data_IF_947487029864
#
_entry.id   IF_947487029864
#
_cell.length_a   1.000
_cell.length_b   1.000
_cell.length_c   1.000
_cell.angle_alpha   90.00
_cell.angle_beta   90.00
_cell.angle_gamma   90.00
#
_symmetry.space_group_name_H-M   'P 1'
#
loop_
_entity.id
_entity.type
_entity.pdbx_description
1 polymer ?
#
# COMPACT_ATOMS: atom_id res chain seq x y z
N UNK A 1 14.44 19.44 -18.61
CA UNK A 1 15.44 19.08 -19.78
C UNK A 1 15.08 18.14 -20.75
N UNK A 2 14.22 17.66 -20.54
CA UNK A 2 13.51 16.13 -21.40
C UNK A 2 13.23 17.28 -22.73
N UNK A 3 12.36 18.36 -22.66
CA UNK A 3 11.73 19.03 -23.72
C UNK A 3 13.18 19.69 -24.20
N UNK A 4 14.37 19.58 -24.01
CA UNK A 4 15.12 20.06 -25.23
C UNK A 4 15.80 19.13 -25.91
N UNK A 5 15.83 17.83 -25.52
CA UNK A 5 16.20 16.88 -26.22
C UNK A 5 14.59 16.35 -26.69
N UNK A 6 13.81 16.71 -27.03
CA UNK A 6 12.60 16.45 -27.90
C UNK A 6 12.03 15.03 -27.19
N UNK A 7 12.37 14.18 -26.19
CA UNK A 7 12.17 13.09 -25.19
C UNK A 7 10.60 13.42 -24.47
N UNK A 8 9.94 14.41 -24.94
CA UNK A 8 8.71 14.62 -24.29
C UNK A 8 7.62 12.89 -24.13
N UNK A 9 7.99 12.35 -25.33
CA UNK A 9 7.26 10.80 -25.49
C UNK A 9 7.44 10.00 -24.71
N UNK A 10 9.17 9.94 -24.22
CA UNK A 10 9.10 9.32 -23.27
C UNK A 10 9.12 9.18 -21.53
N UNK A 11 8.42 10.40 -21.49
CA UNK A 11 7.74 10.89 -19.93
C UNK A 11 6.60 10.43 -20.14
N UNK A 12 5.62 10.25 -20.95
CA UNK A 12 4.30 9.50 -20.84
C UNK A 12 4.54 8.01 -20.63
N UNK A 13 5.38 7.78 -21.23
CA UNK A 13 5.65 6.03 -21.09
C UNK A 13 5.98 5.71 -19.70
N UNK A 14 7.20 6.18 -19.16
CA UNK A 14 7.57 6.15 -17.97
C UNK A 14 7.09 6.95 -16.97
N UNK A 15 6.30 8.04 -16.65
CA UNK A 15 5.65 7.76 -15.78
C UNK A 15 4.09 6.51 -16.05
N UNK A 16 3.71 6.04 -16.75
CA UNK A 16 2.54 5.63 -16.99
C UNK A 16 3.46 4.21 -16.31
N UNK A 17 4.41 3.12 -16.77
CA UNK A 17 4.92 2.23 -16.41
C UNK A 17 5.34 2.18 -15.03
N UNK A 18 6.12 3.08 -14.39
CA UNK A 18 6.21 3.68 -13.17
C UNK A 18 4.90 3.81 -12.00
N UNK A 19 4.36 4.61 -12.86
CA UNK A 19 2.85 4.96 -11.34
C UNK A 19 2.07 3.22 -11.29
N UNK A 20 1.59 2.53 -12.47
CA UNK A 20 1.36 1.56 -12.81
C UNK A 20 1.72 0.10 -11.52
N UNK A 21 3.10 0.11 -11.79
CA UNK A 21 4.53 -1.06 -11.32
C UNK A 21 4.46 -0.83 -10.24
N UNK A 22 4.95 0.68 -9.57
CA UNK A 22 5.58 0.80 -8.44
C UNK A 22 5.10 1.39 -7.56
N UNK A 23 4.99 2.85 -8.03
CA UNK A 23 4.90 3.89 -7.06
C UNK A 23 3.04 4.02 -6.80
N UNK A 24 2.16 3.82 -7.40
CA UNK A 24 0.93 4.19 -6.97
C UNK A 24 0.35 2.64 -5.82
N UNK A 25 1.21 1.17 -5.93
CA UNK A 25 0.66 0.17 -5.01
C UNK A 25 1.14 0.72 -3.51
N UNK A 26 2.83 1.17 -3.43
CA UNK A 26 3.30 1.68 -2.60
C UNK A 26 3.02 2.85 -1.74
N UNK A 27 2.93 3.75 -2.58
CA UNK A 27 2.21 4.98 -1.90
C UNK A 27 0.59 4.42 -1.18
N UNK A 28 -0.44 3.66 -1.99
CA UNK A 28 -1.14 3.18 -0.84
C UNK A 28 -0.88 2.46 0.19
N UNK A 29 -0.09 1.48 -0.14
CA UNK A 29 0.39 1.05 1.34
C UNK A 29 1.27 1.51 2.15
N UNK A 30 1.49 2.47 1.93
CA UNK A 30 2.12 3.70 3.06
C UNK A 30 1.16 4.10 3.45
N UNK A 31 0.76 4.56 3.14
CA UNK A 31 -1.31 5.37 3.54
C UNK A 31 -1.95 4.81 4.30
N UNK A 32 -2.30 3.58 3.50
CA UNK A 32 -2.64 2.40 4.75
C UNK A 32 -1.85 1.96 5.41
N UNK A 33 -1.04 1.75 5.96
CA UNK A 33 -0.09 1.29 7.36
C UNK A 33 -0.22 2.51 8.10
N UNK A 34 0.11 3.72 7.81
CA UNK A 34 -0.11 4.94 8.18
C UNK A 34 -1.57 5.25 9.23
N UNK A 35 -2.37 4.90 8.20
CA UNK A 35 -4.25 5.35 8.99
C UNK A 35 -4.61 4.15 9.06
N UNK A 36 -4.51 3.09 8.77
CA UNK A 36 -5.23 1.60 9.33
C UNK A 36 -4.47 0.83 9.92
N UNK A 37 -3.32 0.81 9.85
CA UNK A 37 -2.74 0.08 10.47
C UNK A 37 -2.22 0.40 11.92
N UNK A 38 -2.47 1.45 11.92
CA UNK A 38 -2.42 2.77 13.27
C UNK A 38 -3.63 2.50 14.10
N UNK A 39 -4.48 2.50 13.39
CA UNK A 39 -5.92 2.00 13.88
C UNK A 39 -5.79 1.00 14.54
N UNK A 40 -5.45 -0.28 13.88
CA UNK A 40 -5.95 -1.36 14.43
C UNK A 40 -5.26 -1.55 15.39
N UNK A 41 -3.66 -1.31 15.56
CA UNK A 41 -3.00 -1.26 16.69
C UNK A 41 -3.38 -0.56 17.76
N UNK A 42 -4.24 0.44 17.94
CA UNK A 42 -5.11 1.05 19.07
C UNK A 42 -5.99 0.78 19.26
N UNK A 43 -7.17 -0.10 18.27
CA UNK A 43 -8.13 -0.70 19.14
C UNK A 43 -7.88 -1.88 19.61
N UNK A 44 -6.82 -2.96 19.08
CA UNK A 44 -6.47 -4.39 19.83
C UNK A 44 -5.52 -3.97 21.11
N UNK A 45 -4.76 -2.91 20.90
CA UNK A 45 -4.40 -2.35 22.30
C UNK A 45 -5.32 -1.52 23.19
N UNK A 46 -6.31 -1.25 23.15
CA UNK A 46 -7.02 -0.96 23.98
C UNK A 46 -7.69 -1.60 24.44
N UNK A 47 -8.39 -2.66 23.54
CA UNK A 47 -8.67 -3.79 24.08
C UNK A 47 -8.26 -5.00 25.09
N UNK A 48 -6.97 -5.01 24.55
CA UNK A 48 -5.88 -5.30 25.78
C UNK A 48 -5.61 -4.65 27.03
N UNK A 49 -5.87 -3.39 27.19
CA UNK A 49 -5.85 -2.72 28.12
C UNK A 49 -6.58 -3.00 28.84
N UNK A 50 -7.92 -3.08 28.36
CA UNK A 50 -9.46 -3.63 29.22
C UNK A 50 -9.59 -4.83 29.85
N UNK A 51 -8.70 -5.64 29.76
CA UNK A 51 -8.51 -7.23 29.71
C UNK A 51 -9.85 -7.86 28.70
N UNK A 52 -10.43 -7.16 27.69
CA UNK A 52 -11.39 -7.63 26.37
C UNK A 52 -10.83 -8.88 25.89
N UNK A 53 -8.95 -8.92 25.61
CA UNK A 53 -8.83 -10.10 25.21
C UNK A 53 -8.86 -10.94 26.05
N UNK A 54 -8.64 -10.82 27.56
CA UNK A 54 -8.05 -11.80 28.42
C UNK A 54 -10.09 -12.83 28.46
N UNK A 55 -10.87 -11.82 28.57
CA UNK A 55 -12.30 -12.45 29.13
C UNK A 55 -12.28 -13.12 27.43
N UNK A 56 -12.11 -12.88 26.20
CA UNK A 56 -12.49 -14.04 24.85
C UNK A 56 -11.54 -15.20 25.37
N UNK A 57 -10.76 -15.50 26.03
CA UNK A 57 -9.85 -16.27 26.47
C UNK A 57 -10.57 -17.27 27.31
N UNK A 58 -10.83 -16.26 27.98
CA UNK A 58 -11.96 -17.28 29.32
C UNK A 58 -13.54 -17.90 28.70
N UNK A 59 -13.81 -17.31 27.84
CA UNK A 59 -14.86 -17.57 27.21
C UNK A 59 -14.83 -18.95 25.94
N UNK A 60 -13.37 -18.85 26.09
CA UNK A 60 -13.29 -19.82 25.02
C UNK A 60 -12.60 -20.03 23.65
N UNK A 61 -12.72 -18.26 23.61
CA UNK A 61 -13.24 -17.86 21.86
C UNK A 61 -11.01 -17.58 21.40
N UNK A 62 -10.44 -17.85 20.59
CA UNK A 62 -9.56 -17.80 20.01
C UNK A 62 -9.83 -16.21 19.61
N UNK A 63 -8.58 -14.84 20.05
CA UNK A 63 -8.67 -14.13 19.84
C UNK A 63 -8.19 -13.53 18.12
N UNK A 64 -7.03 -14.16 17.80
CA UNK A 64 -6.62 -14.05 16.52
C UNK A 64 -7.16 -14.65 15.54
N UNK A 65 -8.15 -15.47 15.82
CA UNK A 65 -9.21 -15.77 14.89
C UNK A 65 -10.57 -15.00 14.73
N UNK A 66 -10.85 -14.04 15.69
CA UNK A 66 -12.27 -12.86 16.08
C UNK A 66 -11.75 -12.05 15.83
N UNK A 67 -10.21 -11.22 16.45
CA UNK A 67 -10.38 -9.79 16.35
C UNK A 67 -8.96 -9.42 14.65
N UNK A 68 -7.66 -10.71 14.82
CA UNK A 68 -7.00 -10.06 13.43
C UNK A 68 -7.97 -10.59 12.27
N UNK A 69 -7.99 -11.83 12.09
CA UNK A 69 -8.22 -12.50 11.09
C UNK A 69 -9.31 -11.61 9.97
N UNK A 70 -10.15 -11.12 10.37
CA UNK A 70 -11.45 -10.25 9.78
C UNK A 70 -10.77 -9.49 9.13
N UNK A 71 -9.51 -8.60 9.91
CA UNK A 71 -9.10 -7.39 9.52
C UNK A 71 -8.16 -7.01 8.62
N UNK A 72 -7.76 -8.61 8.42
CA UNK A 72 -6.76 -9.53 7.48
C UNK A 72 -7.17 -9.21 6.09
N UNK A 73 -8.32 -10.23 6.52
CA UNK A 73 -9.18 -10.18 4.79
C UNK A 73 -9.43 -9.36 4.58
N UNK A 74 -10.37 -8.24 5.45
CA UNK A 74 -10.80 -6.80 4.78
C UNK A 74 -9.49 -5.93 4.34
N UNK A 75 -8.35 -5.71 4.63
CA UNK A 75 -7.30 -5.09 4.25
C UNK A 75 -6.47 -6.00 2.73
N UNK A 76 -6.35 -7.13 2.78
CA UNK A 76 -5.96 -8.42 1.09
C UNK A 76 -7.04 -7.64 0.61
N UNK A 77 -8.53 -7.36 0.34
CA UNK A 77 -9.15 -7.09 -0.53
C UNK A 77 -9.54 -5.59 -0.72
N UNK A 78 -9.22 -4.54 0.27
CA UNK A 78 -9.20 -3.48 -0.12
C UNK A 78 -8.07 -2.69 -0.45
N UNK A 79 -6.66 -2.93 -0.02
CA UNK A 79 -5.80 -2.68 -0.73
C UNK A 79 -5.62 -2.54 -1.99
N UNK A 80 -5.31 -4.00 -2.65
CA UNK A 80 -5.52 -3.66 -4.35
C UNK A 80 -6.53 -2.58 -4.72
N UNK A 81 -8.39 -2.63 -4.48
CA UNK A 81 -9.06 -2.23 -5.08
C UNK A 81 -8.36 -0.42 -4.53
N UNK A 82 -7.87 -0.06 -3.27
CA UNK A 82 -7.61 1.18 -3.33
C UNK A 82 -6.41 1.47 -4.09
N UNK A 83 -5.25 0.34 -4.43
CA UNK A 83 -4.31 0.53 -5.44
C UNK A 83 -4.62 0.59 -6.70
N UNK A 84 -5.83 0.58 -7.66
CA UNK A 84 -6.84 0.41 -8.59
C UNK A 84 -7.04 2.19 -8.52
N UNK A 85 -7.53 2.67 -7.49
CA UNK A 85 -8.21 4.22 -7.07
C UNK A 85 -6.96 5.07 -7.51
N UNK A 86 -5.87 4.24 -7.05
CA UNK A 86 -4.79 5.41 -6.71
C UNK A 86 -3.75 5.79 -8.19
N UNK A 87 -4.37 4.33 -8.60
CA UNK A 87 -3.44 4.27 -10.39
C UNK A 87 -4.58 5.13 -10.93
N UNK A 88 -6.02 5.26 -11.39
CA UNK A 88 -6.61 6.26 -11.99
C UNK A 88 -6.36 7.57 -11.57
N UNK A 89 -6.44 8.35 -9.76
CA UNK A 89 -5.56 9.34 -9.43
C UNK A 89 -4.46 9.71 -10.32
N UNK A 90 -3.48 9.46 -10.08
CA UNK A 90 -2.46 8.88 -10.37
C UNK A 90 -2.21 9.82 -11.93
N UNK A 91 -2.50 8.53 -12.59
CA UNK A 91 -2.51 9.21 -14.50
C UNK A 91 -3.64 10.35 -14.62
N UNK A 92 -4.45 10.61 -14.15
CA UNK A 92 -5.65 11.81 -14.16
C UNK A 92 -4.57 12.93 -13.89
N UNK A 93 -3.87 13.00 -12.41
CA UNK A 93 -2.72 14.11 -12.58
C UNK A 93 -1.68 13.95 -13.04
N UNK A 94 -0.85 12.83 -13.98
CA UNK A 94 -0.10 13.15 -14.60
C UNK A 94 -0.44 13.45 -15.99
N UNK A 95 -1.28 13.28 -16.39
CA UNK A 95 -2.38 13.52 -17.50
C UNK A 95 -2.68 15.16 -17.67
N UNK A 96 -2.65 15.86 -16.45
CA UNK A 96 -2.90 17.15 -16.29
C UNK A 96 -1.85 17.93 -16.83
N UNK A 97 -1.25 17.56 -15.85
CA UNK A 97 0.65 17.69 -15.79
C UNK A 97 1.13 18.19 -17.21
N UNK A 98 0.86 17.03 -17.69
CA UNK A 98 1.16 16.62 -19.02
C UNK A 98 0.61 17.39 -20.19
N UNK A 99 -0.45 18.09 -19.93
CA UNK A 99 -1.10 18.99 -20.46
C UNK A 99 -0.46 20.67 -20.22
N UNK A 100 -0.79 20.82 -19.26
CA UNK A 100 -0.18 21.95 -18.84
C UNK A 100 1.41 22.37 -18.74
N UNK A 101 2.77 21.45 -19.21
CA UNK A 101 3.69 21.92 -19.11
C UNK A 101 4.06 21.57 -20.55
N UNK A 102 3.67 20.36 -20.92
CA UNK A 102 4.56 19.93 -22.21
C UNK A 102 3.48 19.96 -23.74
N UNK A 103 2.27 20.39 -23.40
CA UNK A 103 1.29 20.46 -24.36
C UNK A 103 0.66 19.40 -24.92
N UNK A 104 0.86 18.60 -24.39
CA UNK A 104 0.33 17.30 -24.81
C UNK A 104 -0.97 16.82 -24.46
N UNK A 105 -1.88 17.00 -25.34
CA UNK A 105 -3.51 16.61 -25.41
C UNK A 105 -3.79 15.30 -24.37
N UNK A 106 -5.09 15.28 -23.77
CA UNK A 106 -5.19 14.25 -22.86
C UNK A 106 -5.44 13.22 -24.00
N UNK A 107 -6.21 13.30 -24.70
CA UNK A 107 -6.50 12.29 -26.04
C UNK A 107 -5.11 11.67 -26.02
N UNK A 108 -4.09 12.17 -26.68
CA UNK A 108 -2.72 12.26 -27.21
C UNK A 108 -1.85 11.54 -25.56
N UNK A 109 -2.02 11.63 -24.40
CA UNK A 109 -1.44 11.25 -23.60
C UNK A 109 -2.05 9.98 -23.56
N UNK A 110 -3.32 9.19 -23.34
CA UNK A 110 -4.09 8.37 -23.53
C UNK A 110 -3.52 7.33 -24.68
N UNK A 111 -4.05 7.92 -25.61
CA UNK A 111 -3.12 7.21 -27.23
C UNK A 111 -1.70 6.10 -26.60
N UNK A 112 -1.05 7.26 -25.91
CA UNK A 112 0.56 7.25 -25.66
C UNK A 112 0.36 6.08 -25.02
N UNK A 113 -0.37 6.33 -23.37
CA UNK A 113 -0.08 5.27 -22.03
C UNK A 113 -0.68 3.82 -22.65
N UNK A 114 -1.53 3.73 -23.74
CA UNK A 114 -2.11 2.41 -23.75
C UNK A 114 -0.69 1.40 -24.95
N UNK A 115 -0.40 2.53 -25.91
CA UNK A 115 0.42 1.99 -26.47
C UNK A 115 2.12 1.06 -25.38
N UNK A 116 2.23 1.94 -24.55
CA UNK A 116 3.59 1.78 -23.76
C UNK A 116 3.02 0.79 -22.53
N UNK A 117 1.07 0.88 -22.29
CA UNK A 117 1.44 -0.50 -21.04
C UNK A 117 1.05 -1.60 -20.99
N UNK A 118 1.89 -2.48 -21.20
CA UNK A 118 1.34 -4.14 -21.35
C UNK A 118 0.35 -4.63 -20.14
N UNK A 119 -0.39 -5.10 -20.08
CA UNK A 119 -0.98 -6.03 -18.94
C UNK A 119 -0.39 -6.46 -17.88
N UNK A 120 0.99 -7.11 -18.39
CA UNK A 120 1.80 -7.56 -17.54
C UNK A 120 2.07 -6.47 -16.43
N UNK A 121 2.53 -5.07 -16.65
CA UNK A 121 2.94 -3.90 -16.05
C UNK A 121 1.64 -3.56 -15.06
N UNK A 122 0.52 -3.55 -15.58
CA UNK A 122 -0.60 -3.35 -14.45
C UNK A 122 -0.40 -4.76 -13.53
N UNK A 123 -0.55 -6.00 -14.05
CA UNK A 123 -0.75 -6.84 -12.91
C UNK A 123 0.52 -6.70 -11.99
N UNK A 124 2.16 -6.69 -12.34
CA UNK A 124 2.58 -6.49 -11.91
C UNK A 124 2.03 -6.10 -10.60
N UNK A 125 2.07 -4.77 -10.14
CA UNK A 125 1.64 -3.51 -9.41
C UNK A 125 0.60 -4.05 -8.50
N UNK A 126 -0.19 -4.49 -9.62
CA UNK A 126 -1.64 -5.30 -8.71
C UNK A 126 -1.50 -6.23 -7.60
N UNK A 127 -0.84 -7.62 -8.24
CA UNK A 127 -0.76 -8.77 -7.38
C UNK A 127 0.26 -8.57 -6.00
N UNK A 128 1.39 -7.50 -5.98
CA UNK A 128 2.36 -6.90 -4.62
C UNK A 128 1.06 -6.49 -3.78
N UNK A 129 -0.01 -5.92 -4.30
CA UNK A 129 -0.81 -5.20 -3.27
C UNK A 129 -1.61 -5.99 -1.96
N UNK A 130 -2.03 -7.46 -2.19
CA UNK A 130 -2.52 -8.57 -1.31
C UNK A 130 -1.91 -8.40 -0.20
N UNK A 131 -0.05 -8.92 -0.73
CA UNK A 131 0.93 -9.26 -0.19
C UNK A 131 1.66 -8.21 1.14
N UNK A 132 1.57 -6.72 0.69
CA UNK A 132 1.39 -5.68 1.35
C UNK A 132 0.18 -5.49 2.12
N UNK A 133 -0.63 -5.41 2.56
CA UNK A 133 -1.60 -5.90 2.89
C UNK A 133 -1.88 -6.82 4.05
N UNK A 134 -0.95 -8.14 3.32
CA UNK A 134 -0.80 -8.73 4.96
C UNK A 134 0.06 -8.74 5.82
N UNK A 135 1.08 -7.81 5.47
CA UNK A 135 2.06 -7.20 5.97
C UNK A 135 1.74 -6.26 6.91
N UNK A 136 0.91 -5.48 6.16
CA UNK A 136 0.56 -3.91 6.98
C UNK A 136 -0.50 -5.21 8.59
N UNK A 137 -1.24 -5.26 8.57
CA UNK A 137 -1.89 -6.37 8.93
C UNK A 137 -1.62 -7.23 10.14
N UNK A 138 -0.51 -8.01 9.91
CA UNK A 138 0.16 -8.50 10.83
C UNK A 138 1.31 -7.92 11.82
N UNK A 139 1.47 -6.88 11.35
CA UNK A 139 2.91 -5.91 11.99
C UNK A 139 1.74 -5.34 12.94
N UNK A 140 0.66 -4.73 13.03
CA UNK A 140 -0.10 -4.09 13.59
C UNK A 140 -0.90 -4.33 14.53
N UNK A 141 -1.18 -5.93 14.46
CA UNK A 141 -1.87 -7.01 15.17
C UNK A 141 -0.81 -7.40 15.90
N UNK A 142 0.74 -7.20 16.01
CA UNK A 142 1.00 -7.95 16.44
C UNK A 142 1.70 -6.88 17.38
N UNK A 143 2.27 -5.47 17.03
CA UNK A 143 1.91 -4.27 18.22
C UNK A 143 0.95 -4.21 18.90
N UNK A 144 -0.07 -4.15 18.36
CA UNK A 144 -1.40 -4.19 19.34
C UNK A 144 -1.56 -4.87 20.56
N UNK A 145 -1.09 -5.95 20.17
CA UNK A 145 -1.48 -7.40 21.17
C UNK A 145 0.31 -7.57 21.99
N UNK A 146 1.34 -6.75 21.59
CA UNK A 146 2.35 -5.83 22.83
C UNK A 146 2.09 -4.68 23.85
N UNK A 147 1.01 -4.31 23.30
CA UNK A 147 0.56 -3.20 24.57
C UNK A 147 0.41 -3.12 25.78
N UNK A 148 1.00 -2.73 26.60
CA UNK A 148 1.11 -3.18 28.14
C UNK A 148 -0.24 -2.54 29.06
N UNK A 149 -0.26 -2.32 29.96
CA UNK A 149 -1.70 -1.59 30.50
C UNK A 149 -1.63 -0.29 31.27
N UNK A 150 -0.84 0.46 29.64
CA UNK A 150 -0.30 2.01 30.11
C UNK A 150 -0.95 2.63 28.63
N UNK A 151 -1.60 3.99 28.61
CA UNK A 151 -1.72 4.96 27.53
C UNK A 151 -0.51 5.43 26.95
N UNK A 152 0.61 5.46 27.62
CA UNK A 152 1.95 5.52 27.57
C UNK A 152 2.45 4.14 25.98
N UNK A 153 2.27 3.17 26.94
CA UNK A 153 2.84 1.90 25.92
C UNK A 153 1.87 1.82 24.69
N UNK A 154 0.61 2.32 24.90
CA UNK A 154 -0.10 2.38 23.59
C UNK A 154 0.21 3.15 22.46
N UNK A 155 0.36 4.37 22.93
CA UNK A 155 0.70 5.56 21.73
C UNK A 155 2.45 4.83 21.42
N UNK A 156 3.35 4.22 22.34
CA UNK A 156 4.69 3.70 21.48
C UNK A 156 4.80 2.70 20.62
N UNK A 157 3.46 1.59 20.98
CA UNK A 157 2.98 0.62 19.94
C UNK A 157 2.68 1.07 18.23
N UNK A 158 1.48 1.89 18.76
CA UNK A 158 1.16 2.34 17.41
C UNK A 158 1.95 3.50 16.57
N UNK A 159 2.88 4.25 17.04
CA UNK A 159 3.99 4.76 16.57
C UNK A 159 4.83 3.80 15.80
N UNK A 160 5.30 2.80 16.68
CA UNK A 160 6.17 1.35 16.18
C UNK A 160 5.32 0.47 15.16
N UNK A 161 4.07 0.13 14.90
CA UNK A 161 3.75 -0.72 14.25
C UNK A 161 3.67 0.08 12.48
N UNK A 162 3.46 1.76 12.84
CA UNK A 162 3.36 2.82 11.67
C UNK A 162 5.09 2.14 10.88
N UNK A 163 5.64 2.89 11.71
CA UNK A 163 7.63 2.94 11.46
C UNK A 163 7.56 1.35 10.27
N UNK A 164 7.26 0.26 11.33
CA UNK A 164 7.67 -1.04 10.94
C UNK A 164 7.11 -1.71 9.83
N UNK A 165 5.85 -1.25 9.46
CA UNK A 165 4.95 -1.57 8.43
C UNK A 165 5.40 -0.76 7.31
N UNK A 166 5.67 0.09 7.59
CA UNK A 166 6.46 1.37 6.27
C UNK A 166 7.60 0.38 5.87
N UNK A 167 8.56 0.81 7.17
CA UNK A 167 9.93 -0.18 6.36
C UNK A 167 9.76 -1.69 5.50
N UNK A 168 8.90 -2.67 6.22
CA UNK A 168 8.80 -3.84 5.90
C UNK A 168 8.11 -3.77 4.16
N UNK A 169 7.29 -3.04 4.08
CA UNK A 169 6.63 -2.86 3.23
C UNK A 169 7.70 -2.19 1.90
N UNK A 170 8.19 -1.23 2.23
CA UNK A 170 9.34 -0.90 1.32
C UNK A 170 10.66 -1.98 0.97
N UNK A 171 11.44 -2.62 2.30
CA UNK A 171 12.09 -3.81 1.40
C UNK A 171 11.30 -4.74 1.10
N UNK A 172 9.99 -5.07 1.15
CA UNK A 172 9.47 -6.26 0.13
C UNK A 172 9.32 -5.66 -1.13
N UNK A 173 8.77 -4.50 -1.46
CA UNK A 173 8.85 -3.71 -2.73
C UNK A 173 9.78 -3.87 -3.67
N UNK A 174 10.93 -3.80 -2.91
CA UNK A 174 12.32 -3.62 -3.35
C UNK A 174 12.79 -5.16 -3.85
N UNK A 175 12.31 -6.05 -3.45
CA UNK A 175 12.05 -7.70 -3.11
C UNK A 175 11.58 -7.78 -4.35
N UNK A 176 10.20 -7.78 -4.57
CA UNK A 176 9.38 -7.71 -5.90
C UNK A 176 10.21 -7.39 -7.12
N UNK A 177 10.35 -5.59 -7.31
CA UNK A 177 11.07 -5.01 -8.28
C UNK A 177 12.11 -6.03 -8.35
N UNK A 178 13.15 -6.73 -7.69
CA UNK A 178 14.56 -7.61 -7.80
C UNK A 178 13.52 -8.76 -8.95
N UNK A 179 12.95 -9.45 -7.76
CA UNK A 179 12.17 -10.69 -8.71
C UNK A 179 11.15 -10.31 -9.92
N UNK A 180 10.81 -9.40 -9.98
CA UNK A 180 10.15 -9.08 -11.87
C UNK A 180 11.31 -9.00 -12.69
N UNK A 181 12.73 -8.30 -12.65
CA UNK A 181 13.73 -8.36 -12.99
C UNK A 181 14.37 -9.96 -13.29
N UNK A 182 13.91 -10.50 -12.46
CA UNK A 182 14.63 -11.63 -12.79
C UNK A 182 13.83 -12.52 -13.70
N UNK A 183 12.68 -12.62 -13.80
CA UNK A 183 12.02 -13.37 -15.15
C UNK A 183 11.35 -12.38 -15.94
N UNK A 184 11.95 -11.04 -16.22
CA UNK A 184 11.61 -10.70 -17.13
C UNK A 184 10.01 -10.09 -17.27
N UNK A 185 9.26 -9.64 -15.86
CA UNK A 185 8.24 -10.17 -16.38
C UNK A 185 7.33 -8.40 -16.05
#
# INVERSE_FOLDING_TARGET
QLQRFGATAFVVDLIGVLSLRELAVLLTAIMVAGRSGSAFTAEIGSMKMREEIDALKVIGLNPIGVLVFPRLVALVFALPLLTVVSDLVALAGASMVAWSYSGISPAAFVGRLRDAIDMSTYFAGLIKAPFMAMIIGIVASVEGMKVGGSAESLGRHVTASVVKAIFVVIVVDGLFAMFYAAIDF
#
